data_IF_108254005644
#
_entry.id   IF_108254005644
#
_cell.length_a   1.000
_cell.length_b   1.000
_cell.length_c   1.000
_cell.angle_alpha   90.00
_cell.angle_beta   90.00
_cell.angle_gamma   90.00
#
_symmetry.space_group_name_H-M   'P 1'
#
loop_
_entity.id
_entity.type
_entity.pdbx_description
1 polymer ?
#
# COMPACT_ATOMS: atom_id res chain seq x y z
N UNK A 1 -0.87 1.37 -20.61
CA UNK A 1 -2.66 1.18 -20.46
C UNK A 1 -3.38 0.86 -19.45
N UNK A 2 -4.74 1.67 -19.44
CA UNK A 2 -4.79 2.17 -18.26
C UNK A 2 -6.13 0.66 -18.09
N UNK A 3 -6.41 0.18 -16.95
CA UNK A 3 -7.73 -0.75 -16.88
C UNK A 3 -8.86 0.00 -17.18
N UNK A 4 -9.68 -0.93 -17.42
CA UNK A 4 -11.28 -0.37 -17.97
C UNK A 4 -12.13 -0.35 -16.37
N UNK A 5 -11.83 0.38 -15.45
CA UNK A 5 -12.87 0.26 -14.14
C UNK A 5 -14.07 0.03 -13.95
N UNK A 6 -15.06 0.50 -14.85
CA UNK A 6 -16.15 0.23 -14.90
C UNK A 6 -16.31 -1.42 -15.28
N UNK A 7 -15.69 -1.94 -16.07
CA UNK A 7 -15.76 -3.83 -16.41
C UNK A 7 -15.42 -4.52 -14.90
N UNK A 8 -14.18 -4.32 -14.48
CA UNK A 8 -13.96 -4.33 -13.14
C UNK A 8 -14.96 -4.74 -11.95
N UNK A 9 -15.24 -3.59 -11.72
CA UNK A 9 -16.69 -3.09 -10.59
C UNK A 9 -15.77 -2.47 -9.02
N UNK A 10 -16.50 -2.54 -8.43
CA UNK A 10 -16.59 -1.70 -7.09
C UNK A 10 -16.38 -3.27 -6.34
N UNK A 11 -16.32 -3.27 -4.45
CA UNK A 11 -16.42 -3.74 -3.55
C UNK A 11 -16.85 -2.78 -2.23
N UNK A 12 -17.64 -3.21 -1.32
CA UNK A 12 -17.69 -2.57 -0.19
C UNK A 12 -16.91 -3.13 0.84
N UNK A 13 -16.53 -1.92 1.59
CA UNK A 13 -14.88 -2.20 2.57
C UNK A 13 -16.04 -1.69 3.81
N UNK A 14 -16.24 -2.82 4.74
CA UNK A 14 -17.24 -2.31 5.96
C UNK A 14 -18.66 -1.71 5.50
N UNK A 15 -19.02 -0.74 6.01
CA UNK A 15 -20.63 -0.46 5.79
C UNK A 15 -20.49 1.04 5.08
N UNK A 16 -19.15 1.51 4.84
CA UNK A 16 -19.67 2.98 4.70
C UNK A 16 -18.54 3.29 3.52
N UNK A 17 -17.63 2.26 3.06
CA UNK A 17 -16.67 2.77 1.73
C UNK A 17 -16.75 1.60 0.74
N UNK A 18 -16.92 2.54 -0.76
CA UNK A 18 -16.98 1.69 -1.75
C UNK A 18 -16.08 1.75 -2.70
N UNK A 19 -14.71 0.79 -2.56
CA UNK A 19 -13.34 1.01 -3.59
C UNK A 19 -13.38 -0.03 -4.92
N UNK A 20 -12.71 0.31 -5.89
CA UNK A 20 -12.56 -0.37 -6.95
C UNK A 20 -11.43 -2.02 -6.19
N UNK A 21 -12.61 -2.84 -7.06
CA UNK A 21 -11.98 -4.61 -6.64
C UNK A 21 -10.22 -4.53 -6.50
N UNK A 22 -9.42 -3.81 -6.93
CA UNK A 22 -8.74 -3.62 -7.75
C UNK A 22 -7.15 -2.87 -6.57
N UNK A 23 -6.84 -3.53 -5.70
CA UNK A 23 -5.82 -2.53 -4.90
C UNK A 23 -4.55 -2.42 -5.09
N UNK A 24 -3.46 -1.77 -5.02
CA UNK A 24 -2.54 -1.61 -5.25
C UNK A 24 -1.42 -2.42 -4.10
N UNK A 25 -0.95 -3.40 -4.42
CA UNK A 25 0.14 -4.21 -3.03
C UNK A 25 1.98 -2.93 -3.25
N UNK A 26 1.69 -2.72 -1.82
CA UNK A 26 3.05 -1.57 -1.60
C UNK A 26 4.34 -2.61 -1.52
N UNK A 27 4.30 -3.80 -1.17
CA UNK A 27 5.37 -4.86 -0.55
C UNK A 27 6.69 -4.67 -0.82
N UNK A 28 6.69 -4.59 -2.38
CA UNK A 28 7.44 -4.59 -3.20
C UNK A 28 8.62 -3.55 -3.44
N UNK A 29 7.60 -1.99 -3.17
CA UNK A 29 8.47 -0.93 -2.83
C UNK A 29 9.28 -0.86 -1.78
N UNK A 30 9.62 -1.47 -1.00
CA UNK A 30 10.50 -1.94 0.06
C UNK A 30 11.79 -2.68 -0.15
N UNK A 31 12.66 -2.48 0.63
CA UNK A 31 13.98 -2.85 0.25
C UNK A 31 14.38 -4.80 0.18
N UNK A 32 15.51 -5.02 -0.17
CA UNK A 32 15.84 -6.39 -0.30
C UNK A 32 15.17 -7.28 0.81
N UNK A 33 14.29 -8.29 -0.29
CA UNK A 33 13.24 -9.75 0.44
C UNK A 33 11.85 -8.79 1.48
N UNK A 34 11.36 -7.65 0.62
CA UNK A 34 10.50 -7.05 1.07
C UNK A 34 9.91 -5.97 2.11
N UNK A 35 11.75 -5.47 2.92
CA UNK A 35 11.71 -5.44 4.34
C UNK A 35 12.78 -4.15 4.24
N UNK A 36 12.57 -3.20 4.93
CA UNK A 36 13.41 -1.76 5.05
C UNK A 36 12.70 -0.88 4.16
N UNK A 37 13.33 0.37 3.74
CA UNK A 37 12.93 1.38 3.15
C UNK A 37 13.14 1.18 1.65
N UNK A 38 12.39 1.54 0.41
CA UNK A 38 13.23 1.28 -0.42
C UNK A 38 14.52 1.72 -1.27
N UNK A 39 15.21 1.70 -2.47
CA UNK A 39 16.45 1.93 -1.98
C UNK A 39 16.03 3.13 -3.12
N UNK A 40 15.04 3.43 -3.49
CA UNK A 40 14.77 5.25 -4.21
C UNK A 40 13.59 5.43 -3.53
N UNK A 41 13.38 6.31 -2.63
CA UNK A 41 12.55 6.92 -2.05
C UNK A 41 11.29 7.70 -2.98
N UNK A 42 12.35 8.70 -4.27
CA UNK A 42 11.18 9.22 -4.86
C UNK A 42 10.73 8.70 -6.20
N UNK A 43 11.07 7.66 -6.46
CA UNK A 43 10.60 6.24 -7.31
C UNK A 43 9.58 6.11 -7.06
N UNK A 44 9.71 5.78 -5.79
CA UNK A 44 8.45 4.71 -5.15
C UNK A 44 7.50 5.54 -4.89
N UNK A 45 7.94 6.89 -4.48
CA UNK A 45 6.52 8.08 -4.61
C UNK A 45 6.08 8.29 -5.59
N UNK A 46 6.81 8.53 -6.63
CA UNK A 46 6.47 8.67 -8.10
C UNK A 46 5.33 7.45 -8.64
N UNK A 47 5.93 6.26 -8.48
CA UNK A 47 4.93 5.09 -8.77
C UNK A 47 3.52 5.48 -7.79
N UNK A 48 3.73 5.56 -6.48
CA UNK A 48 2.08 5.33 -5.93
C UNK A 48 1.44 6.46 -6.40
N UNK A 49 1.88 7.86 -6.62
CA UNK A 49 1.43 9.08 -7.16
C UNK A 49 0.67 8.73 -8.33
N UNK A 50 1.81 7.67 -9.72
CA UNK A 50 0.73 7.07 -10.98
C UNK A 50 0.12 6.29 -10.87
N UNK A 51 -0.04 5.44 -9.62
CA UNK A 51 -0.98 4.34 -9.18
C UNK A 51 -2.51 5.48 -8.35
N UNK A 52 -2.07 6.38 -8.41
CA UNK A 52 -3.66 7.06 -7.87
C UNK A 52 -3.83 7.69 -9.08
N UNK A 53 -3.44 8.47 -9.70
CA UNK A 53 -3.71 9.08 -10.92
C UNK A 53 -4.42 7.70 -12.23
N UNK A 54 -4.08 6.77 -12.00
CA UNK A 54 -4.50 5.62 -13.21
C UNK A 54 -5.81 5.36 -12.03
N UNK A 55 -6.14 5.54 -10.80
CA UNK A 55 -7.51 5.50 -10.35
C UNK A 55 -7.34 4.71 -9.26
N UNK A 56 -6.29 3.94 -8.82
CA UNK A 56 -6.52 2.78 -8.01
C UNK A 56 -6.83 3.57 -6.70
N UNK A 57 -7.92 2.80 -5.97
CA UNK A 57 -8.37 3.29 -4.74
C UNK A 57 -7.96 2.92 -3.32
N UNK A 58 -7.24 1.58 -3.35
CA UNK A 58 -6.67 0.94 -2.13
C UNK A 58 -4.96 0.78 -2.50
N UNK A 59 -4.63 0.97 -1.65
CA UNK A 59 -3.47 0.73 -1.25
C UNK A 59 -3.07 -0.09 -0.31
N UNK A 60 -2.73 -1.36 -0.30
CA UNK A 60 -1.73 -2.34 0.37
C UNK A 60 -0.72 -2.21 0.91
N UNK A 61 -0.32 -1.62 2.06
CA UNK A 61 0.78 -1.71 3.20
C UNK A 61 0.85 -2.80 4.21
N UNK A 62 1.59 -2.66 5.09
CA UNK A 62 2.09 -3.30 6.18
C UNK A 62 3.66 -2.83 7.01
N UNK A 63 3.41 -2.93 8.46
CA UNK A 63 4.69 -2.29 9.02
C UNK A 63 5.59 -3.25 8.77
N UNK A 64 4.98 -4.62 8.68
CA UNK A 64 5.73 -5.74 8.18
C UNK A 64 6.65 -5.57 7.44
N UNK A 65 6.49 -4.44 6.39
CA UNK A 65 7.09 -4.41 4.95
C UNK A 65 9.23 -3.56 5.98
N UNK A 66 8.80 -3.31 6.73
CA UNK A 66 10.18 -2.59 7.51
C UNK A 66 9.19 -0.97 8.51
N UNK A 67 10.77 -0.90 9.12
CA UNK A 67 10.04 -0.08 9.80
C UNK A 67 9.28 1.60 9.26
N UNK A 68 8.09 2.28 9.13
CA UNK A 68 7.97 3.41 8.75
C UNK A 68 9.15 4.58 8.85
N UNK A 69 9.71 5.52 7.96
CA UNK A 69 10.22 6.55 7.64
C UNK A 69 10.65 7.22 8.76
N UNK A 70 9.58 7.39 9.58
CA UNK A 70 9.77 8.27 10.86
C UNK A 70 9.32 7.46 11.95
N UNK A 71 9.40 6.28 12.05
CA UNK A 71 9.10 5.72 13.47
C UNK A 71 10.17 4.59 13.87
N UNK A 72 10.80 5.07 15.21
CA UNK A 72 11.77 3.76 15.11
C UNK A 72 11.45 2.71 15.52
N UNK A 73 11.82 1.88 14.89
CA UNK A 73 11.75 0.15 14.97
C UNK A 73 11.32 -0.58 16.41
N UNK A 74 10.19 -0.93 16.49
CA UNK A 74 9.64 -1.34 17.78
C UNK A 74 9.75 -3.06 17.47
N UNK A 75 10.62 -3.68 16.84
CA UNK A 75 10.84 -5.00 16.97
C UNK A 75 10.74 -5.29 18.27
N UNK A 76 9.67 -5.20 19.09
CA UNK A 76 9.72 -6.08 20.69
C UNK A 76 9.06 -7.22 20.14
N UNK A 77 10.14 -8.49 20.73
CA UNK A 77 9.50 -9.47 21.61
C UNK A 77 9.11 -10.36 20.21
N UNK A 78 9.66 -11.07 19.07
CA UNK A 78 9.41 -12.48 18.49
C UNK A 78 7.91 -12.65 18.36
N UNK A 79 7.18 -11.74 18.00
CA UNK A 79 6.05 -11.63 17.50
C UNK A 79 6.01 -10.56 16.48
N UNK A 80 5.69 -11.41 14.96
CA UNK A 80 5.49 -10.37 13.75
C UNK A 80 4.47 -10.04 13.60
N UNK A 81 3.63 -8.83 14.66
CA UNK A 81 2.53 -8.41 14.02
C UNK A 81 2.14 -7.61 12.91
N UNK A 82 1.83 -8.17 12.05
CA UNK A 82 1.49 -7.39 10.27
C UNK A 82 -0.23 -6.91 10.74
N UNK A 83 0.09 -5.59 10.66
CA UNK A 83 -1.23 -5.11 11.01
C UNK A 83 -1.09 -3.37 10.70
N UNK A 84 -2.00 -3.22 9.38
CA UNK A 84 -2.31 -1.71 8.64
C UNK A 84 -2.64 -1.63 7.17
N UNK A 85 -3.92 -1.69 7.09
CA UNK A 85 -4.14 -1.40 5.93
C UNK A 85 -4.63 0.25 6.04
N UNK A 86 -4.12 0.85 5.35
CA UNK A 86 -4.32 1.97 4.95
C UNK A 86 -4.93 2.68 3.54
N UNK A 87 -6.09 3.17 4.03
CA UNK A 87 -7.07 3.80 2.80
C UNK A 87 -6.44 5.12 2.21
N UNK A 88 -6.43 5.46 1.02
CA UNK A 88 -5.71 6.31 0.07
C UNK A 88 -7.26 7.67 0.66
N UNK A 89 -7.28 8.23 1.22
CA UNK A 89 -8.02 9.54 1.60
C UNK A 89 -8.41 10.15 -0.20
N UNK A 90 -9.75 10.38 -0.42
CA UNK A 90 -9.90 11.27 -0.92
C UNK A 90 -9.45 12.54 -1.32
#
# INVERSE_FOLDING_TARGET
>A
MSPSWPAIGTVALGDDLTVRRVGFGGAWLTGPGTYGPPPDLDAARAIVRRAVDEGFQLIDTADCYGPAPASPARATEGRFQCGGTHTAGA
#
